data_IF_514374372223
#
_entry.id   IF_514374372223
#
_cell.length_a   1.000
_cell.length_b   1.000
_cell.length_c   1.000
_cell.angle_alpha   90.00
_cell.angle_beta   90.00
_cell.angle_gamma   90.00
#
_symmetry.space_group_name_H-M   'P 1'
#
loop_
_entity.id
_entity.type
_entity.pdbx_description
1 polymer ?
#
# COMPACT_ATOMS: atom_id res chain seq x y z
N UNK A 1 12.92 -5.00 -26.59
CA UNK A 1 11.99 -6.01 -26.72
C UNK A 1 11.17 -5.27 -27.64
N UNK A 2 10.54 -5.52 -28.88
CA UNK A 2 9.22 -5.35 -29.53
C UNK A 2 8.16 -5.10 -28.95
N UNK A 3 7.17 -4.59 -29.55
CA UNK A 3 5.60 -4.21 -29.28
C UNK A 3 4.74 -5.63 -29.04
N UNK A 4 5.25 -6.95 -28.01
CA UNK A 4 4.45 -7.82 -28.05
C UNK A 4 3.54 -7.10 -26.26
N UNK A 5 2.15 -7.43 -26.21
CA UNK A 5 1.69 -6.80 -25.64
C UNK A 5 1.51 -8.67 -24.31
N UNK A 6 1.52 -9.68 -24.77
CA UNK A 6 1.55 -10.77 -24.46
C UNK A 6 2.52 -11.06 -23.69
N UNK A 7 3.68 -10.65 -24.36
CA UNK A 7 5.28 -11.22 -23.66
C UNK A 7 5.37 -10.30 -22.44
N UNK A 8 5.47 -8.97 -22.72
CA UNK A 8 4.82 -7.49 -21.68
C UNK A 8 4.35 -8.43 -20.27
N UNK A 9 3.30 -8.81 -20.79
CA UNK A 9 2.27 -8.66 -19.40
C UNK A 9 2.79 -10.11 -18.70
N UNK A 10 3.19 -11.51 -19.59
CA UNK A 10 4.42 -12.77 -18.84
C UNK A 10 5.13 -12.01 -17.80
N UNK A 11 6.12 -11.24 -18.66
CA UNK A 11 7.58 -10.60 -17.97
C UNK A 11 6.95 -10.10 -16.78
N UNK A 12 5.62 -8.78 -16.84
CA UNK A 12 5.53 -8.13 -15.74
C UNK A 12 4.92 -8.74 -14.59
N UNK A 13 3.85 -10.65 -15.06
CA UNK A 13 3.53 -10.84 -14.17
C UNK A 13 4.88 -11.88 -13.22
N UNK A 14 6.21 -12.59 -13.82
CA UNK A 14 6.96 -12.98 -13.38
C UNK A 14 7.43 -12.15 -12.42
N UNK A 15 7.82 -10.84 -12.29
CA UNK A 15 8.38 -9.98 -11.22
C UNK A 15 7.54 -9.35 -10.17
N UNK A 16 6.46 -9.41 -10.27
CA UNK A 16 5.12 -9.07 -9.72
C UNK A 16 4.17 -9.97 -8.97
N UNK A 17 3.60 -10.62 -9.20
CA UNK A 17 2.60 -11.86 -9.01
C UNK A 17 2.89 -13.29 -8.77
N UNK A 18 4.17 -13.54 -9.23
CA UNK A 18 5.11 -14.67 -9.28
C UNK A 18 4.98 -15.09 -6.78
N UNK A 19 4.95 -16.41 -6.58
CA UNK A 19 4.97 -16.53 -5.34
C UNK A 19 6.46 -16.23 -4.64
N UNK A 20 6.96 -16.08 -5.36
CA UNK A 20 8.54 -15.87 -4.85
C UNK A 20 9.16 -14.21 -5.07
N UNK A 21 7.74 -13.44 -5.93
CA UNK A 21 7.85 -11.94 -5.82
C UNK A 21 7.50 -11.19 -5.06
N UNK A 22 6.10 -11.64 -4.55
CA UNK A 22 5.47 -11.03 -3.19
C UNK A 22 4.69 -9.54 -3.42
N UNK A 23 4.35 -9.21 -4.17
CA UNK A 23 4.10 -8.41 -5.16
C UNK A 23 4.38 -7.13 -4.45
N UNK A 24 5.78 -6.68 -5.16
CA UNK A 24 6.18 -5.58 -4.82
C UNK A 24 5.58 -4.69 -5.33
N UNK A 25 5.78 -3.26 -4.43
CA UNK A 25 5.38 -2.06 -5.15
C UNK A 25 6.18 -1.80 -6.19
N UNK A 26 5.10 -0.58 -6.69
CA UNK A 26 5.80 0.18 -8.59
C UNK A 26 7.08 0.09 -8.58
N UNK A 27 8.13 0.78 -7.58
CA UNK A 27 9.35 1.06 -7.93
C UNK A 27 9.88 -0.06 -7.94
N UNK A 28 10.04 -0.92 -7.12
CA UNK A 28 10.48 -2.03 -6.58
C UNK A 28 10.04 -3.47 -7.83
N UNK A 29 9.13 -3.53 -8.73
CA UNK A 29 9.04 -4.09 -9.50
C UNK A 29 9.32 -3.65 -10.85
N UNK A 30 9.59 -2.24 -10.99
CA UNK A 30 10.04 -1.59 -12.21
C UNK A 30 11.40 -1.66 -12.14
N UNK A 31 12.19 -1.62 -10.78
CA UNK A 31 13.88 -2.10 -11.14
C UNK A 31 14.17 -2.87 -10.89
N UNK A 32 13.46 -4.27 -10.47
CA UNK A 32 13.88 -5.74 -10.60
C UNK A 32 13.63 -6.33 -12.12
N UNK A 33 12.43 -5.71 -13.45
CA UNK A 33 12.37 -5.61 -14.26
C UNK A 33 13.09 -5.69 -15.50
N UNK A 34 13.45 -4.01 -15.14
CA UNK A 34 14.71 -3.32 -16.17
C UNK A 34 16.28 -3.66 -15.95
N UNK A 35 16.61 -4.76 -14.93
CA UNK A 35 17.76 -5.24 -14.82
C UNK A 35 17.79 -6.28 -15.90
N UNK A 36 16.65 -7.50 -16.23
CA UNK A 36 17.10 -8.06 -17.54
C UNK A 36 16.49 -7.87 -18.88
N UNK A 37 15.85 -6.72 -18.76
CA UNK A 37 14.89 -6.79 -19.69
C UNK A 37 14.22 -4.89 -19.77
N UNK A 38 14.57 -4.50 -21.40
CA UNK A 38 14.03 -3.53 -21.55
C UNK A 38 13.15 -3.03 -22.88
N UNK A 39 12.35 -2.08 -22.39
CA UNK A 39 11.80 -1.39 -23.76
C UNK A 39 10.67 0.19 -23.57
N UNK A 40 10.61 0.52 -24.62
CA UNK A 40 10.05 1.83 -24.21
C UNK A 40 8.82 1.88 -23.32
N UNK A 41 8.59 3.11 -22.46
CA UNK A 41 7.25 3.26 -21.62
C UNK A 41 7.83 2.32 -20.41
N UNK A 42 8.61 1.55 -20.29
CA UNK A 42 8.82 0.13 -19.14
C UNK A 42 7.90 0.94 -18.12
N UNK A 43 8.17 2.06 -16.85
CA UNK A 43 7.91 2.61 -16.15
C UNK A 43 6.32 2.72 -16.17
N UNK A 44 5.44 3.40 -17.89
CA UNK A 44 4.30 3.42 -17.30
C UNK A 44 3.43 2.00 -17.23
N UNK A 45 3.92 0.85 -18.39
CA UNK A 45 3.49 -0.05 -18.06
C UNK A 45 3.23 -0.71 -16.81
N UNK A 46 4.35 -0.74 -15.78
CA UNK A 46 4.75 -1.54 -14.81
C UNK A 46 3.92 -0.13 -13.88
N UNK A 47 3.76 0.79 -13.79
CA UNK A 47 2.79 1.51 -13.33
C UNK A 47 1.06 1.06 -13.37
N UNK A 48 0.71 0.91 -14.09
CA UNK A 48 -0.27 0.84 -15.15
C UNK A 48 -0.53 -0.56 -14.31
N UNK A 49 -0.03 -1.62 -14.58
CA UNK A 49 -0.32 -3.23 -13.57
C UNK A 49 -0.02 -3.38 -12.56
N UNK A 50 0.91 -2.92 -11.97
CA UNK A 50 1.02 -2.79 -9.89
C UNK A 50 -0.43 -2.01 -9.64
N UNK A 51 -0.74 -0.92 -9.88
CA UNK A 51 -1.90 0.06 -9.79
C UNK A 51 -3.24 -0.74 -10.07
N UNK A 52 -3.57 -1.52 -10.77
CA UNK A 52 -4.70 -2.72 -11.32
C UNK A 52 -4.35 -4.04 -10.27
N UNK A 53 -3.44 -4.41 -9.80
CA UNK A 53 -3.28 -5.56 -9.26
C UNK A 53 -4.46 -5.44 -8.07
N UNK A 54 -5.43 -6.41 -7.93
CA UNK A 54 -6.52 -6.78 -7.02
C UNK A 54 -6.15 -6.89 -5.36
N UNK A 55 -4.44 -7.61 -5.04
CA UNK A 55 -3.76 -8.09 -4.26
C UNK A 55 -3.61 -7.29 -2.97
N UNK A 56 -2.61 -6.22 -4.01
CA UNK A 56 -1.92 -5.18 -3.52
C UNK A 56 -3.22 -4.01 -3.10
N UNK A 57 -4.68 -3.82 -3.79
CA UNK A 57 -5.48 -2.59 -3.54
C UNK A 57 -6.14 -3.45 -2.40
N UNK A 58 -6.25 -4.32 -1.81
CA UNK A 58 -6.77 -5.49 -0.78
C UNK A 58 -6.08 -4.76 0.55
N UNK A 59 -4.77 -5.00 0.43
CA UNK A 59 -3.86 -5.19 1.70
C UNK A 59 -3.39 -3.90 1.52
N UNK A 60 -2.96 -2.85 0.66
CA UNK A 60 -2.74 -1.59 0.99
C UNK A 60 -4.01 -0.64 0.84
N UNK A 61 -4.43 0.10 1.72
CA UNK A 61 -5.10 1.42 2.06
C UNK A 61 -4.65 2.89 1.20
N UNK A 62 -5.48 3.50 0.79
CA UNK A 62 -5.26 4.54 0.18
C UNK A 62 -4.75 5.43 1.20
N UNK A 63 -3.69 6.18 0.73
CA UNK A 63 -3.49 7.10 1.94
C UNK A 63 -4.20 8.37 2.19
N UNK A 64 -4.96 8.85 1.41
CA UNK A 64 -6.32 9.49 1.81
C UNK A 64 -7.45 9.27 2.12
N UNK A 65 -7.91 7.96 2.82
CA UNK A 65 -9.00 7.62 3.23
C UNK A 65 -9.49 8.36 4.39
N UNK A 66 -8.35 8.99 5.11
CA UNK A 66 -8.52 9.66 6.35
C UNK A 66 -9.19 11.05 5.87
N UNK A 67 -10.65 11.10 6.71
CA UNK A 67 -11.03 12.71 6.51
C UNK A 67 -10.25 13.55 7.71
N UNK A 68 -10.48 14.66 7.21
CA UNK A 68 -9.69 15.56 8.59
C UNK A 68 -9.83 15.19 10.19
N UNK A 69 -8.96 14.93 11.09
CA UNK A 69 -9.71 14.97 12.30
C UNK A 69 -10.10 16.22 12.28
N UNK A 70 -11.46 15.95 13.35
CA UNK A 70 -12.19 16.64 14.04
C UNK A 70 -12.15 17.32 15.74
N UNK A 71 -11.94 17.62 15.86
CA UNK A 71 -11.36 18.33 17.08
C UNK A 71 -12.92 18.22 17.97
N UNK A 72 -12.82 17.75 19.22
CA UNK A 72 -13.90 17.58 19.88
C UNK A 72 -13.96 19.44 20.42
N UNK A 73 -15.32 20.07 21.01
CA UNK A 73 -15.58 21.28 21.40
C UNK A 73 -15.01 21.43 22.67
N UNK A 74 -14.13 22.60 22.97
CA UNK A 74 -13.66 22.83 24.11
C UNK A 74 -15.22 23.38 25.50
N UNK A 75 -14.71 22.33 26.57
CA UNK A 75 -16.07 22.46 27.33
C UNK A 75 -15.89 23.87 28.00
N UNK A 76 -16.84 24.49 28.03
CA UNK A 76 -17.16 25.74 28.41
C UNK A 76 -17.24 26.27 30.30
N UNK A 77 -17.63 25.03 31.10
CA UNK A 77 -17.58 24.66 32.22
C UNK A 77 -16.83 23.21 32.52
N UNK A 78 -16.93 23.39 34.24
CA UNK A 78 -16.56 22.08 34.62
C UNK A 78 -17.37 21.00 34.65
N UNK A 79 -16.53 20.13 34.44
CA UNK A 79 -17.40 18.88 34.56
C UNK A 79 -18.36 18.43 33.32
N UNK A 80 -18.25 19.28 31.94
CA UNK A 80 -19.15 19.16 31.11
C UNK A 80 -18.34 17.80 30.20
N UNK A 81 -17.51 17.25 30.15
CA UNK A 81 -16.49 16.68 29.43
C UNK A 81 -15.89 15.82 30.67
N UNK A 82 -16.05 14.26 29.97
CA UNK A 82 -15.72 13.17 31.13
C UNK A 82 -15.22 12.22 29.66
N UNK A 83 -14.03 12.13 29.71
CA UNK A 83 -13.13 10.92 29.25
C UNK A 83 -12.65 10.17 29.73
N UNK A 84 -12.89 8.24 29.77
CA UNK A 84 -12.58 6.95 30.61
C UNK A 84 -11.77 6.48 29.78
N UNK A 85 -10.98 5.49 29.68
CA UNK A 85 -9.60 4.90 29.42
C UNK A 85 -9.46 3.72 30.34
N UNK A 86 -9.56 2.30 30.09
CA UNK A 86 -8.93 1.34 30.75
C UNK A 86 -7.52 0.84 30.12
N UNK A 87 -6.66 0.77 31.04
CA UNK A 87 -5.52 -0.18 31.32
C UNK A 87 -5.51 -1.33 31.74
N UNK A 88 -4.79 -2.20 30.85
CA UNK A 88 -4.85 -3.30 31.28
C UNK A 88 -3.46 -4.36 31.44
N UNK A 89 -2.66 -5.07 31.77
CA UNK A 89 -1.81 -5.91 31.76
C UNK A 89 -0.45 -4.99 33.08
N UNK A 90 -1.08 -4.42 34.25
CA UNK A 90 -0.39 -4.34 35.52
C UNK A 90 0.36 -5.31 35.81
N UNK A 91 1.47 -5.01 36.53
CA UNK A 91 1.91 -6.47 37.55
C UNK A 91 1.60 -6.46 38.92
N UNK A 92 1.37 -7.93 38.79
CA UNK A 92 0.63 -8.12 40.21
C UNK A 92 1.14 -7.72 41.38
N UNK A 93 0.05 -7.76 41.93
CA UNK A 93 0.58 -6.88 43.81
C UNK A 93 0.94 -7.74 44.28
N UNK A 94 2.57 -7.12 45.17
CA UNK A 94 3.42 -7.96 45.82
C UNK A 94 3.26 -8.94 47.00
#
# INVERSE_FOLDING_TARGET
>A
MPNDYDLRMRITYEYHDAPTAGHPGREKTYLLLTRDVYWNHQYKWVRKYVRACEVCQRVKPAAFSQAPLQSLPTPSECWQSISMDFVFGLPPDS
#
